data_IF_932097866907
#
_entry.id   IF_932097866907
#
_cell.length_a   1.000
_cell.length_b   1.000
_cell.length_c   1.000
_cell.angle_alpha   90.00
_cell.angle_beta   90.00
_cell.angle_gamma   90.00
#
_symmetry.space_group_name_H-M   'P 1'
#
loop_
_entity.id
_entity.type
_entity.pdbx_description
1 polymer ?
#
# COMPACT_ATOMS: atom_id res chain seq x y z
N UNK A 1 -38.79 -15.52 -50.61
CA UNK A 1 -39.97 -14.23 -49.76
C UNK A 1 -39.29 -14.30 -48.85
N UNK A 2 -38.98 -13.43 -48.08
CA UNK A 2 -39.18 -12.48 -46.83
C UNK A 2 -38.95 -13.45 -45.65
N UNK A 3 -37.93 -13.18 -44.39
CA UNK A 3 -37.94 -11.73 -43.92
C UNK A 3 -37.62 -13.26 -42.58
N UNK A 4 -36.51 -12.97 -41.46
CA UNK A 4 -36.84 -11.21 -40.95
C UNK A 4 -35.34 -11.40 -39.66
N UNK A 5 -35.32 -10.44 -39.37
CA UNK A 5 -34.10 -10.37 -38.62
C UNK A 5 -34.31 -10.44 -37.14
N UNK A 6 -33.23 -11.05 -35.93
CA UNK A 6 -32.96 -10.30 -34.97
C UNK A 6 -31.65 -10.56 -33.73
N UNK A 7 -30.52 -9.74 -34.15
CA UNK A 7 -29.36 -9.86 -33.12
C UNK A 7 -30.21 -9.50 -31.61
N UNK A 8 -29.99 -10.42 -30.55
CA UNK A 8 -29.90 -10.19 -29.02
C UNK A 8 -28.43 -9.64 -28.76
N UNK A 9 -28.25 -8.63 -28.74
CA UNK A 9 -26.84 -7.98 -27.91
C UNK A 9 -27.42 -8.40 -26.45
N UNK A 10 -26.41 -9.52 -25.60
CA UNK A 10 -26.91 -9.48 -24.19
C UNK A 10 -25.64 -8.92 -23.69
N UNK A 11 -26.09 -7.28 -23.57
CA UNK A 11 -25.30 -6.43 -22.33
C UNK A 11 -25.29 -6.72 -21.25
N UNK A 12 -24.50 -7.12 -20.55
CA UNK A 12 -24.55 -7.03 -18.73
C UNK A 12 -23.54 -6.15 -17.91
N UNK A 13 -24.33 -5.01 -18.38
CA UNK A 13 -24.23 -4.21 -17.29
C UNK A 13 -23.67 -5.03 -15.81
N UNK A 14 -23.18 -4.78 -15.02
CA UNK A 14 -22.53 -5.20 -13.61
C UNK A 14 -21.97 -3.71 -13.27
N UNK A 15 -23.44 -3.25 -12.94
CA UNK A 15 -22.92 -1.44 -11.80
C UNK A 15 -21.90 -2.13 -10.59
N UNK A 16 -21.42 -1.54 -10.65
CA UNK A 16 -19.78 -0.74 -9.41
C UNK A 16 -20.95 -0.23 -8.14
N UNK A 17 -21.37 -0.95 -7.35
CA UNK A 17 -21.96 -0.87 -6.23
C UNK A 17 -20.79 -0.80 -5.31
N UNK A 18 -20.61 0.06 -4.33
CA UNK A 18 -18.90 0.01 -3.80
C UNK A 18 -19.25 -1.14 -2.02
N UNK A 19 -19.56 -2.05 -2.55
CA UNK A 19 -19.09 -3.03 -1.38
C UNK A 19 -18.28 -2.85 -0.22
N UNK A 20 -18.83 -1.99 1.07
CA UNK A 20 -18.71 -1.91 1.77
C UNK A 20 -18.08 -3.17 2.74
N UNK A 21 -17.22 -3.83 2.91
CA UNK A 21 -16.89 -5.05 3.54
C UNK A 21 -16.84 -5.27 4.55
N UNK A 22 -17.84 -4.87 6.27
CA UNK A 22 -17.95 -5.45 6.80
C UNK A 22 -17.54 -6.90 7.13
N UNK A 23 -16.35 -7.31 6.64
CA UNK A 23 -15.40 -8.21 7.26
C UNK A 23 -14.52 -8.45 8.43
N UNK A 24 -15.15 -9.78 9.21
CA UNK A 24 -14.25 -10.04 10.51
C UNK A 24 -13.49 -9.98 10.55
N UNK A 25 -13.32 -9.71 12.26
CA UNK A 25 -11.60 -8.81 12.59
C UNK A 25 -10.47 -9.75 11.99
N UNK A 26 -10.33 -8.76 11.04
CA UNK A 26 -8.68 -10.10 10.83
C UNK A 26 -7.75 -10.69 12.29
N UNK A 27 -7.64 -12.43 11.55
CA UNK A 27 -7.23 -12.85 12.58
C UNK A 27 -5.82 -12.65 13.20
N UNK A 28 -5.07 -12.03 11.82
CA UNK A 28 -3.23 -11.31 11.69
C UNK A 28 -3.76 -10.61 11.24
N UNK A 29 -2.60 -9.15 11.74
CA UNK A 29 -2.55 -8.00 11.50
C UNK A 29 -1.75 -7.86 10.10
N UNK A 30 -1.58 -6.68 9.46
CA UNK A 30 -0.94 -6.90 7.92
C UNK A 30 0.84 -6.72 8.79
N UNK A 31 1.60 -6.99 7.95
CA UNK A 31 3.30 -7.30 8.58
C UNK A 31 4.05 -5.91 8.08
N UNK A 32 5.12 -5.61 8.13
CA UNK A 32 5.78 -4.40 7.54
C UNK A 32 7.19 -5.24 7.55
N UNK A 33 7.68 -5.33 6.22
CA UNK A 33 9.16 -5.77 6.25
C UNK A 33 9.86 -5.08 5.91
N UNK A 34 10.51 -4.18 6.94
CA UNK A 34 11.52 -3.11 6.91
C UNK A 34 12.98 -3.32 7.50
N UNK A 35 13.95 -3.37 6.83
CA UNK A 35 15.75 -3.31 6.85
C UNK A 35 16.71 -2.10 6.49
N UNK A 36 17.31 -1.89 7.17
CA UNK A 36 17.99 -0.85 7.13
C UNK A 36 18.28 -0.36 5.33
N UNK A 37 18.74 -1.52 5.11
CA UNK A 37 19.30 -1.38 3.63
C UNK A 37 18.21 -2.47 2.37
N UNK A 38 17.79 -1.74 1.29
CA UNK A 38 17.23 -2.57 0.34
C UNK A 38 17.72 -3.62 0.03
N UNK A 39 18.46 -5.00 0.51
CA UNK A 39 19.05 -6.20 0.14
C UNK A 39 18.91 -6.52 1.30
N UNK A 40 18.60 -5.63 2.68
CA UNK A 40 18.69 -6.35 3.65
C UNK A 40 16.82 -6.65 3.61
N UNK A 41 16.37 -5.65 2.98
CA UNK A 41 15.03 -6.31 3.25
C UNK A 41 14.31 -7.19 1.93
N UNK A 42 14.98 -7.16 0.91
CA UNK A 42 15.10 -8.13 -0.36
C UNK A 42 15.51 -9.78 -0.03
N UNK A 43 16.37 -9.73 1.23
CA UNK A 43 16.49 -11.02 1.76
C UNK A 43 16.05 -11.52 2.51
N UNK A 44 15.38 -10.39 3.17
CA UNK A 44 14.42 -11.01 4.52
C UNK A 44 12.93 -11.59 4.08
N UNK A 45 12.68 -11.07 2.58
CA UNK A 45 11.30 -11.27 1.62
C UNK A 45 11.46 -12.63 0.86
N UNK A 46 12.87 -12.71 0.65
CA UNK A 46 13.67 -14.22 -0.07
C UNK A 46 13.25 -15.09 1.12
N UNK A 47 13.79 -14.73 2.04
CA UNK A 47 13.63 -15.74 3.23
C UNK A 47 12.30 -16.37 3.87
N UNK A 48 11.37 -15.37 3.90
CA UNK A 48 9.91 -15.21 4.17
C UNK A 48 9.39 -16.03 3.27
N UNK A 49 9.35 -16.20 1.63
CA UNK A 49 8.59 -16.72 0.94
C UNK A 49 9.63 -18.22 0.87
N UNK A 50 10.77 -18.75 1.02
CA UNK A 50 11.42 -19.95 1.22
C UNK A 50 11.19 -20.60 2.15
N UNK A 51 11.21 -19.57 3.40
CA UNK A 51 10.76 -20.49 5.15
C UNK A 51 9.25 -21.60 5.13
N UNK A 52 8.63 -21.55 4.33
CA UNK A 52 7.13 -21.97 3.86
C UNK A 52 6.87 -22.46 5.33
N UNK A 53 7.08 -22.06 6.63
CA UNK A 53 6.28 -21.70 7.94
C UNK A 53 5.22 -21.60 7.90
N UNK A 54 4.17 -20.77 7.09
CA UNK A 54 2.84 -20.59 6.48
C UNK A 54 2.68 -19.34 7.52
N UNK A 55 3.58 -18.25 8.08
CA UNK A 55 3.39 -17.77 8.81
C UNK A 55 3.16 -16.45 8.83
N UNK A 56 3.69 -15.89 7.41
CA UNK A 56 3.86 -14.65 6.60
C UNK A 56 2.42 -14.98 5.24
N UNK A 57 1.87 -14.42 5.08
CA UNK A 57 1.01 -14.37 3.57
C UNK A 57 2.00 -12.90 2.97
N UNK A 58 2.10 -13.24 1.96
CA UNK A 58 2.91 -12.36 1.14
C UNK A 58 1.93 -10.89 0.66
N UNK A 59 0.67 -11.58 0.72
CA UNK A 59 -0.41 -10.49 0.30
C UNK A 59 -0.72 -9.58 1.42
N UNK A 60 -0.51 -9.98 2.87
CA UNK A 60 -0.43 -8.94 4.07
C UNK A 60 1.05 -8.56 4.60
N UNK A 61 2.01 -8.72 3.24
CA UNK A 61 3.11 -7.85 3.81
C UNK A 61 3.46 -6.65 2.99
N UNK A 62 3.40 -5.66 3.87
CA UNK A 62 3.86 -4.55 3.04
C UNK A 62 5.54 -4.31 2.89
N UNK A 63 6.25 -3.73 2.10
CA UNK A 63 7.61 -4.36 1.78
C UNK A 63 8.43 -2.74 1.80
N UNK A 64 8.74 -2.30 2.77
CA UNK A 64 9.42 -1.11 2.83
C UNK A 64 10.92 -1.31 2.41
N UNK A 65 11.03 -0.69 0.91
CA UNK A 65 12.81 -0.30 0.82
C UNK A 65 12.97 1.15 0.17
N UNK A 66 13.95 1.37 0.25
CA UNK A 66 15.34 2.37 0.69
C UNK A 66 15.67 3.32 -0.90
N UNK A 67 15.75 2.06 -2.30
CA UNK A 67 16.42 2.73 -3.00
C UNK A 67 15.04 2.04 -4.36
N UNK A 68 14.86 2.46 -5.28
CA UNK A 68 14.04 2.25 -6.57
C UNK A 68 14.80 0.88 -7.10
N UNK A 69 15.70 0.50 -7.16
CA UNK A 69 15.92 -0.85 -8.20
C UNK A 69 15.78 -1.99 -6.92
N UNK A 70 15.37 -1.75 -6.08
CA UNK A 70 14.51 -3.09 -5.17
C UNK A 70 13.61 -3.17 -5.64
N UNK A 71 12.80 -2.17 -6.43
CA UNK A 71 11.14 -2.90 -7.31
C UNK A 71 11.57 -3.79 -7.99
N UNK A 72 12.26 -3.65 -8.77
CA UNK A 72 12.63 -4.66 -9.95
C UNK A 72 13.06 -5.96 -9.59
N UNK A 73 13.90 -6.10 -8.37
CA UNK A 73 14.45 -7.67 -7.63
C UNK A 73 12.83 -8.12 -6.65
N UNK A 74 12.49 -6.99 -6.31
CA UNK A 74 10.88 -7.68 -5.78
C UNK A 74 9.92 -8.05 -6.63
N UNK A 75 9.72 -7.62 -7.69
CA UNK A 75 8.85 -8.11 -8.58
C UNK A 75 9.13 -9.55 -9.27
N UNK A 76 10.49 -9.34 -9.66
CA UNK A 76 10.77 -10.99 -9.90
C UNK A 76 10.91 -12.15 -9.02
N UNK A 77 11.16 -11.59 -8.04
CA UNK A 77 10.93 -12.57 -6.87
C UNK A 77 9.18 -12.98 -6.80
N UNK A 78 8.26 -12.10 -6.87
CA UNK A 78 6.84 -11.90 -6.54
C UNK A 78 6.55 -12.89 -7.73
N UNK A 79 7.19 -12.16 -9.19
CA UNK A 79 6.38 -13.38 -10.02
C UNK A 79 6.94 -15.22 -9.61
N UNK A 80 8.60 -15.05 -9.51
CA UNK A 80 8.94 -16.80 -9.31
C UNK A 80 8.17 -17.35 -8.05
N UNK A 81 7.57 -16.15 -6.96
CA UNK A 81 6.80 -17.39 -6.40
C UNK A 81 5.61 -17.38 -6.75
N UNK A 82 4.94 -16.72 -7.58
CA UNK A 82 3.47 -16.71 -8.07
C UNK A 82 2.56 -16.23 -7.25
N UNK A 83 3.08 -15.22 -6.42
CA UNK A 83 3.02 -14.30 -5.40
C UNK A 83 2.82 -12.35 -5.66
N UNK A 84 2.09 -11.80 -4.68
CA UNK A 84 1.90 -10.70 -4.77
C UNK A 84 2.38 -9.74 -3.35
N UNK A 85 3.04 -8.61 -3.88
CA UNK A 85 3.55 -7.62 -2.47
C UNK A 85 2.92 -6.46 -2.81
N UNK A 86 2.95 -5.87 -2.13
CA UNK A 86 2.81 -4.10 -2.23
C UNK A 86 4.33 -3.43 -1.51
N UNK A 87 5.26 -3.23 -2.39
CA UNK A 87 5.88 -2.35 -2.00
C UNK A 87 5.82 -1.10 -1.96
N UNK A 88 6.78 -0.52 -1.40
CA UNK A 88 6.79 1.18 -1.31
C UNK A 88 7.88 1.24 -1.17
N UNK A 89 8.38 2.23 -1.87
CA UNK A 89 9.83 3.03 -2.12
C UNK A 89 9.93 4.23 -1.41
N UNK A 90 11.13 4.26 -0.39
CA UNK A 90 11.02 5.53 0.25
C UNK A 90 11.81 6.60 -0.75
N UNK A 91 12.35 6.26 -1.64
CA UNK A 91 13.19 7.20 -2.13
C UNK A 91 12.38 8.05 -3.31
N UNK A 92 11.53 7.04 -3.75
CA UNK A 92 9.94 7.30 -4.86
C UNK A 92 9.06 9.00 -3.99
N UNK A 93 8.55 8.42 -2.79
CA UNK A 93 7.93 9.14 -1.75
C UNK A 93 8.83 10.45 -1.56
N UNK A 94 10.19 10.63 -1.03
CA UNK A 94 10.26 12.12 -1.06
C UNK A 94 11.02 12.39 -2.30
N UNK A 95 11.33 12.26 -3.53
CA UNK A 95 11.36 13.24 -4.75
C UNK A 95 10.11 13.40 -5.38
N UNK A 96 8.70 12.63 -5.02
CA UNK A 96 7.41 13.04 -5.11
C UNK A 96 7.30 14.31 -4.26
N UNK A 97 7.41 14.21 -2.87
CA UNK A 97 7.55 15.93 -1.94
C UNK A 97 8.33 16.53 -2.51
N UNK A 98 9.42 16.22 -2.90
CA UNK A 98 10.51 17.27 -2.80
C UNK A 98 10.26 18.39 -4.27
N UNK A 99 9.89 17.53 -4.78
CA UNK A 99 8.90 17.84 -6.57
C UNK A 99 7.97 18.68 -6.15
N UNK A 100 7.09 18.35 -5.22
CA UNK A 100 5.76 19.15 -4.74
C UNK A 100 6.01 20.52 -4.52
N UNK A 101 6.81 20.72 -3.23
CA UNK A 101 7.50 21.46 -2.85
C UNK A 101 8.33 22.65 -2.97
N UNK A 102 8.80 22.48 -4.21
CA UNK A 102 9.75 22.90 -5.16
C UNK A 102 8.55 23.57 -6.37
N UNK A 103 8.03 23.11 -6.60
CA UNK A 103 6.66 23.77 -7.50
C UNK A 103 6.32 24.87 -6.82
N UNK A 104 5.66 24.02 -5.53
CA UNK A 104 4.93 25.74 -4.79
C UNK A 104 5.57 26.64 -4.41
N UNK A 105 6.98 26.55 -4.26
CA UNK A 105 7.86 27.17 -3.79
C UNK A 105 8.21 28.34 -5.19
N UNK A 106 8.43 27.88 -6.19
CA UNK A 106 8.22 28.60 -7.09
C UNK A 106 7.05 29.28 -7.98
N UNK A 107 5.79 28.88 -7.55
CA UNK A 107 4.65 29.72 -7.74
C UNK A 107 4.67 30.90 -6.60
N UNK A 108 5.80 30.95 -5.68
CA UNK A 108 5.55 31.92 -4.65
C UNK A 108 4.64 31.66 -3.36
N UNK A 109 4.24 30.30 -3.06
CA UNK A 109 3.21 29.65 -1.61
C UNK A 109 4.72 30.08 -0.98
N UNK A 110 3.85 30.82 0.50
CA UNK A 110 5.32 30.22 2.10
C UNK A 110 5.25 29.14 2.21
N UNK A 111 6.20 28.74 2.94
CA UNK A 111 6.05 27.52 3.72
C UNK A 111 5.22 27.44 4.65
N UNK A 112 4.74 28.16 5.11
CA UNK A 112 3.41 28.03 5.86
C UNK A 112 2.28 27.53 5.19
N UNK A 113 1.80 28.03 4.01
CA UNK A 113 0.67 27.52 3.10
C UNK A 113 1.05 25.96 2.36
N UNK A 114 2.57 25.67 2.29
CA UNK A 114 3.17 24.48 1.67
C UNK A 114 2.93 23.48 2.46
N UNK A 115 3.24 23.31 3.73
CA UNK A 115 2.77 22.50 4.54
C UNK A 115 1.52 22.31 5.20
N UNK A 116 0.60 23.61 5.54
CA UNK A 116 -0.72 23.29 5.65
C UNK A 116 -1.53 22.20 4.49
N UNK A 117 -1.02 22.25 3.17
CA UNK A 117 -1.96 21.72 1.70
C UNK A 117 -1.01 20.37 2.18
N UNK A 118 0.40 20.23 2.54
CA UNK A 118 0.68 18.77 2.46
C UNK A 118 -0.14 18.11 3.88
N UNK A 119 -0.28 18.98 5.21
CA UNK A 119 -0.88 18.05 6.63
C UNK A 119 -2.37 17.59 5.87
N UNK A 120 -2.97 18.66 4.94
CA UNK A 120 -4.47 18.26 4.80
C UNK A 120 -4.32 16.93 4.41
N UNK A 121 -4.37 16.82 3.13
CA UNK A 121 -4.05 15.90 2.08
C UNK A 121 -3.33 14.36 2.96
N UNK A 122 -2.40 14.56 4.01
CA UNK A 122 -2.04 12.88 4.97
C UNK A 122 -3.01 13.52 6.37
N UNK A 123 -4.04 14.26 6.47
CA UNK A 123 -5.14 14.38 7.45
C UNK A 123 -5.54 12.62 7.92
N UNK A 124 -5.84 12.10 7.01
CA UNK A 124 -6.52 10.14 7.12
C UNK A 124 -5.44 9.68 7.26
N UNK A 125 -4.10 9.73 6.94
CA UNK A 125 -2.82 8.86 7.71
C UNK A 125 -2.69 9.40 8.97
N UNK A 126 -3.32 10.52 9.44
CA UNK A 126 -2.31 10.86 10.96
C UNK A 126 -3.57 10.49 11.84
N UNK A 127 -4.88 10.15 10.90
CA UNK A 127 -5.85 9.63 11.89
C UNK A 127 -5.91 8.14 12.32
N UNK A 128 -5.63 7.37 11.29
CA UNK A 128 -5.13 5.98 11.62
C UNK A 128 -3.85 5.88 12.47
N UNK A 129 -2.73 6.91 12.31
CA UNK A 129 -1.80 6.61 13.58
C UNK A 129 -2.17 7.27 14.82
N UNK A 130 -3.00 8.04 14.92
CA UNK A 130 -3.28 8.34 16.07
C UNK A 130 -4.12 7.45 16.69
N UNK A 131 -4.95 6.62 16.02
CA UNK A 131 -5.80 6.03 16.76
C UNK A 131 -5.09 4.37 16.81
N UNK A 132 -3.53 4.25 16.23
CA UNK A 132 -3.02 3.38 16.19
C UNK A 132 -2.11 3.47 18.18
N UNK A 133 -1.56 4.60 18.18
CA UNK A 133 -1.51 5.24 19.25
C UNK A 133 -1.87 5.06 20.51
N UNK A 134 -3.35 5.62 20.03
CA UNK A 134 -4.34 5.44 21.46
C UNK A 134 -4.89 3.89 21.69
N UNK A 135 -4.16 2.88 20.72
CA UNK A 135 -4.69 1.60 21.01
C UNK A 135 -3.24 1.21 21.86
N UNK A 136 -2.31 1.67 21.77
CA UNK A 136 -0.91 0.67 22.01
C UNK A 136 -1.27 1.76 23.91
N UNK A 137 -1.80 2.57 23.95
CA UNK A 137 -1.79 3.19 25.53
C UNK A 137 -2.93 2.80 26.04
N UNK A 138 -3.68 1.85 25.63
CA UNK A 138 -4.81 0.81 26.30
C UNK A 138 -3.92 -0.48 27.52
N UNK A 139 -3.51 -0.21 28.64
CA UNK A 139 -3.15 -0.81 29.33
C UNK A 139 -3.76 -2.11 29.50
N UNK A 140 -3.07 -3.35 28.91
CA UNK A 140 -4.07 -5.18 29.52
C UNK A 140 -3.77 -4.74 30.38
N UNK A 141 -5.62 -4.54 31.35
CA UNK A 141 -6.18 -5.10 32.25
C UNK A 141 -6.37 -6.70 31.77
N UNK A 142 -5.65 -7.52 32.41
CA UNK A 142 -6.04 -8.95 32.64
C UNK A 142 -6.11 -9.34 33.93
N UNK A 143 -7.19 -9.03 34.92
CA UNK A 143 -7.34 -9.81 35.80
C UNK A 143 -7.79 -11.55 36.08
#
# INVERSE_FOLDING_TARGET
>A
MKGNEKESKANSKNDEAPAARRGKKPEKLPRLLYYPTTASTINAVHATLTSGDGLSDPRRCCVLINQPFGLEHLEELAENAGEKFHPVCAAEIYDDYFRQVRIWTRMGYSAAVIQRELDQRFEPVRDVLDAITALNSTPNFKS
#
